data_IF_052745283685
#
_entry.id   IF_052745283685
#
_cell.length_a   1.000
_cell.length_b   1.000
_cell.length_c   1.000
_cell.angle_alpha   90.00
_cell.angle_beta   90.00
_cell.angle_gamma   90.00
#
_symmetry.space_group_name_H-M   'P 1'
#
loop_
_entity.id
_entity.type
_entity.pdbx_description
1 polymer ?
#
# COMPACT_ATOMS: atom_id res chain seq x y z
N UNK A 1 10.81 6.45 9.08
CA UNK A 1 9.54 6.46 8.32
C UNK A 1 8.37 5.79 8.72
N UNK A 2 7.11 6.06 9.11
CA UNK A 2 6.30 5.08 9.54
C UNK A 2 5.75 4.17 8.24
N UNK A 3 5.46 2.91 8.57
CA UNK A 3 5.29 1.75 7.46
C UNK A 3 3.99 1.45 8.02
N UNK A 4 3.37 0.66 6.84
CA UNK A 4 2.37 -0.24 6.88
C UNK A 4 1.87 -1.35 5.77
N UNK A 5 2.03 -2.78 6.16
CA UNK A 5 1.67 -4.10 5.31
C UNK A 5 0.83 -4.16 4.71
N UNK A 6 0.54 -4.10 3.38
CA UNK A 6 -0.82 -4.12 2.32
C UNK A 6 -0.66 -5.47 1.64
N UNK A 7 -1.85 -5.87 1.65
CA UNK A 7 -1.68 -7.68 0.76
C UNK A 7 -1.24 -6.97 -0.61
N UNK A 8 -0.65 -8.17 -1.61
CA UNK A 8 -0.91 -8.31 -2.82
C UNK A 8 -2.37 -8.64 -3.36
N UNK A 9 -2.92 -7.99 -4.02
CA UNK A 9 -2.51 -7.00 -5.46
C UNK A 9 -2.41 -5.53 -5.19
N UNK A 10 -3.15 -5.68 -3.52
CA UNK A 10 -3.21 -4.27 -3.44
C UNK A 10 -2.23 -3.26 -3.70
N UNK A 11 -0.92 -3.47 -2.86
CA UNK A 11 0.32 -2.93 -2.56
C UNK A 11 1.02 -2.37 -3.64
N UNK A 12 0.73 -3.31 -4.87
CA UNK A 12 1.06 -2.96 -6.43
C UNK A 12 0.05 -2.14 -6.88
N UNK A 13 -1.22 -1.60 -6.67
CA UNK A 13 -1.91 -1.38 -6.82
C UNK A 13 -1.73 0.21 -6.22
N UNK A 14 -1.61 0.12 -5.07
CA UNK A 14 -1.47 1.57 -4.39
C UNK A 14 -0.03 2.07 -5.34
N UNK A 15 0.91 1.58 -4.92
CA UNK A 15 2.14 1.84 -6.17
C UNK A 15 1.88 2.79 -7.28
N UNK A 16 1.05 1.77 -8.10
CA UNK A 16 0.85 2.26 -9.30
C UNK A 16 -0.37 3.03 -9.35
N UNK A 17 -0.62 3.88 -8.51
CA UNK A 17 -1.95 5.00 -8.62
C UNK A 17 -3.08 4.27 -9.01
N UNK A 18 -3.14 2.92 -8.85
CA UNK A 18 -4.75 2.20 -9.06
C UNK A 18 -5.65 2.32 -8.03
N UNK A 19 -4.92 2.61 -7.19
CA UNK A 19 -6.00 1.98 -5.57
C UNK A 19 -5.37 3.23 -4.70
N UNK A 20 -6.43 4.02 -4.54
CA UNK A 20 -6.21 5.03 -3.43
C UNK A 20 -7.24 5.57 -2.41
N UNK A 21 -7.51 4.59 -2.20
CA UNK A 21 -7.97 4.04 -0.72
C UNK A 21 -7.95 3.06 -0.17
N UNK A 22 -7.25 2.70 1.39
CA UNK A 22 -6.71 1.33 1.45
C UNK A 22 -8.06 1.14 3.02
N UNK A 23 -8.99 0.04 3.03
CA UNK A 23 -9.77 -0.49 3.70
C UNK A 23 -9.25 -1.05 4.78
N UNK A 24 -9.14 -0.32 6.10
CA UNK A 24 -8.88 -1.04 7.04
C UNK A 24 -10.30 -0.68 8.22
N UNK A 25 -10.06 -2.40 9.32
CA UNK A 25 -11.27 -2.27 10.40
C UNK A 25 -11.14 -0.94 11.67
N UNK A 26 -9.76 -0.67 11.83
CA UNK A 26 -9.56 0.81 12.73
C UNK A 26 -8.61 2.04 11.51
N UNK A 27 -9.50 2.94 12.66
CA UNK A 27 -8.98 3.98 12.14
C UNK A 27 -7.97 4.60 12.49
N UNK A 28 -7.38 5.85 11.76
CA UNK A 28 -6.00 6.41 12.04
C UNK A 28 -5.75 7.74 11.85
N UNK A 29 -5.35 8.59 13.00
CA UNK A 29 -4.95 9.64 13.00
C UNK A 29 -3.68 10.17 12.20
N UNK A 30 -3.02 8.96 11.59
CA UNK A 30 -1.98 9.59 10.70
C UNK A 30 -1.91 10.32 9.74
N UNK A 31 -1.21 11.56 9.40
CA UNK A 31 -1.50 12.26 8.03
C UNK A 31 -0.21 12.52 7.71
N UNK A 32 -0.33 12.51 6.12
CA UNK A 32 1.31 12.70 5.87
C UNK A 32 1.69 11.65 5.31
N UNK A 33 2.85 11.12 5.30
CA UNK A 33 3.72 10.25 4.57
C UNK A 33 3.59 8.36 5.52
N UNK A 34 3.04 7.84 4.46
CA UNK A 34 3.18 6.19 4.55
C UNK A 34 4.33 5.52 4.13
N UNK A 35 5.05 4.91 4.47
CA UNK A 35 5.49 3.74 3.22
C UNK A 35 4.53 2.27 3.31
N UNK A 36 4.46 2.30 1.60
CA UNK A 36 3.40 1.09 1.66
C UNK A 36 4.61 -0.01 1.56
N UNK A 37 4.29 -1.03 2.06
CA UNK A 37 4.93 -2.24 1.94
C UNK A 37 3.94 -3.59 1.61
N UNK A 38 4.30 -4.16 0.79
CA UNK A 38 3.90 -5.40 0.54
C UNK A 38 4.24 -6.29 1.44
N UNK A 39 2.67 -6.77 1.90
CA UNK A 39 2.91 -7.65 3.14
C UNK A 39 3.57 -9.59 2.91
N UNK A 40 3.97 -10.44 3.34
CA UNK A 40 4.93 -11.51 3.53
C UNK A 40 4.03 -12.49 3.76
N UNK A 41 3.91 -13.25 2.41
CA UNK A 41 3.14 -14.31 2.17
C UNK A 41 3.87 -15.57 1.86
N UNK A 42 3.79 -16.40 2.76
CA UNK A 42 4.59 -18.06 2.33
C UNK A 42 4.47 -18.40 1.00
N UNK A 43 2.95 -18.45 0.66
CA UNK A 43 3.19 -18.55 -1.17
C UNK A 43 3.16 -17.68 -2.00
N UNK A 44 3.91 -16.55 -1.30
CA UNK A 44 3.61 -15.28 -2.88
C UNK A 44 2.27 -14.77 -3.32
N UNK A 45 2.36 -14.14 -4.82
CA UNK A 45 1.36 -13.58 -5.14
C UNK A 45 1.58 -13.59 -6.25
N UNK A 46 0.88 -14.59 -7.24
CA UNK A 46 0.79 -14.50 -9.27
C UNK A 46 -0.29 -14.47 -9.20
N UNK A 47 -0.62 -13.34 -10.03
CA UNK A 47 -1.53 -12.61 -10.90
C UNK A 47 -2.12 -13.72 -12.01
N UNK A 48 -2.94 -13.46 -12.44
CA UNK A 48 -3.50 -14.67 -13.66
C UNK A 48 -3.39 -14.83 -14.63
N UNK A 49 -2.24 -13.72 -15.24
CA UNK A 49 -1.63 -13.68 -16.14
C UNK A 49 -0.32 -14.14 -15.84
N UNK A 50 0.12 -14.94 -15.18
CA UNK A 50 1.04 -15.22 -14.41
C UNK A 50 2.60 -14.67 -13.32
N UNK A 51 2.38 -13.66 -13.67
CA UNK A 51 3.12 -12.36 -13.30
C UNK A 51 3.15 -12.33 -11.29
N UNK A 52 4.71 -13.03 -10.85
CA UNK A 52 4.77 -12.68 -9.70
C UNK A 52 4.99 -11.91 -9.04
N UNK A 53 4.02 -10.93 -8.16
CA UNK A 53 4.43 -9.71 -7.49
C UNK A 53 5.21 -9.92 -6.71
N UNK A 54 5.68 -8.62 -5.79
CA UNK A 54 6.92 -8.93 -4.85
C UNK A 54 6.31 -8.76 -3.35
N UNK A 55 6.75 -9.31 -2.48
CA UNK A 55 6.24 -9.54 -1.16
C UNK A 55 7.14 -9.47 -0.29
N UNK A 56 7.04 -9.15 0.87
CA UNK A 56 8.13 -8.65 1.99
C UNK A 56 8.74 -7.58 1.98
N UNK A 57 8.69 -6.79 0.90
CA UNK A 57 9.36 -5.67 0.74
C UNK A 57 8.37 -4.12 0.38
N UNK A 58 9.57 -3.17 0.30
CA UNK A 58 8.77 -1.59 0.33
C UNK A 58 8.62 -1.67 -1.12
N UNK A 59 6.99 -1.01 -1.30
CA UNK A 59 6.67 -0.61 -2.58
C UNK A 59 6.58 0.75 -2.96
N UNK A 60 6.54 1.83 -1.92
CA UNK A 60 5.79 3.24 -2.66
C UNK A 60 5.74 3.92 -1.19
N UNK A 61 6.15 5.55 -1.45
CA UNK A 61 5.96 6.27 -0.19
C UNK A 61 4.35 7.16 -0.82
N UNK A 62 3.43 6.93 -0.02
CA UNK A 62 1.83 7.40 -0.29
C UNK A 62 1.91 8.75 0.94
N UNK A 63 0.96 9.90 0.34
CA UNK A 63 0.31 10.24 1.88
C UNK A 63 -0.90 10.18 1.95
N UNK A 64 -1.25 9.83 3.09
CA UNK A 64 -2.35 9.83 3.95
C UNK A 64 -2.98 11.36 4.12
N UNK A 65 -4.53 11.46 3.56
CA UNK A 65 -4.83 12.91 3.33
C UNK A 65 -5.93 12.90 4.21
N UNK A 66 -6.53 12.10 4.73
CA UNK A 66 -7.88 11.56 5.28
C UNK A 66 -8.29 10.31 5.76
N UNK A 67 -9.24 10.52 6.82
CA UNK A 67 -9.29 8.87 7.43
C UNK A 67 -10.88 8.85 7.66
N UNK A 68 -11.90 8.34 7.03
CA UNK A 68 -12.96 8.54 7.83
C UNK A 68 -14.13 6.77 6.91
N UNK A 69 -15.26 6.63 8.00
CA UNK A 69 -15.79 5.87 7.76
C UNK A 69 -16.23 5.37 6.71
N UNK A 70 -15.89 4.02 6.09
CA UNK A 70 -16.58 3.50 4.43
C UNK A 70 -17.84 3.94 4.35
N UNK A 71 -18.12 4.22 3.11
CA UNK A 71 -19.43 4.76 2.20
C UNK A 71 -19.63 3.79 1.66
N UNK A 72 -21.55 3.41 1.40
CA UNK A 72 -21.99 2.37 0.10
C UNK A 72 -21.00 3.04 -1.31
N UNK A 73 -20.72 4.39 -1.36
CA UNK A 73 -19.74 4.51 -2.55
C UNK A 73 -18.23 3.83 -2.99
N UNK A 74 -17.85 3.75 -1.65
CA UNK A 74 -16.47 3.32 -1.61
C UNK A 74 -16.24 1.44 -2.30
N UNK A 75 -18.00 1.11 -2.56
CA UNK A 75 -17.98 -0.30 -2.66
C UNK A 75 -16.99 -1.03 -4.24
N UNK A 76 -17.33 0.84 -5.13
CA UNK A 76 -16.48 0.49 -6.56
C UNK A 76 -15.31 0.61 -6.62
N UNK A 77 -14.41 0.45 -5.39
CA UNK A 77 -12.88 0.88 -5.27
C UNK A 77 -12.08 -0.47 -5.70
N UNK A 78 -11.18 -0.24 -6.16
CA UNK A 78 -10.19 -1.70 -6.02
C UNK A 78 -10.14 -2.31 -4.39
N UNK A 79 -10.65 -3.58 -4.39
CA UNK A 79 -10.57 -4.18 -3.42
C UNK A 79 -10.94 -3.72 -1.96
N UNK A 80 -12.36 -3.12 -2.28
CA UNK A 80 -13.84 -3.00 -1.32
C UNK A 80 -14.17 -4.10 -0.94
N UNK A 81 -14.76 -3.91 0.76
CA UNK A 81 -15.49 -5.02 1.40
C UNK A 81 -16.94 -4.62 1.06
N UNK A 82 -17.58 -5.46 0.94
CA UNK A 82 -18.78 -6.00 0.61
C UNK A 82 -19.82 -5.21 1.73
N UNK A 83 -19.50 -5.69 2.74
CA UNK A 83 -20.60 -4.94 3.74
C UNK A 83 -18.86 -3.79 4.01
N UNK A 84 -20.08 -2.38 4.39
CA UNK A 84 -19.17 -1.42 4.82
C UNK A 84 -18.72 -1.21 6.53
N UNK A 85 -20.03 -2.17 7.26
CA UNK A 85 -20.33 -2.05 8.70
C UNK A 85 -18.82 -1.96 9.21
N UNK A 86 -18.05 -1.00 9.80
CA UNK A 86 -16.81 -1.23 10.82
C UNK A 86 -15.72 -0.95 10.19
N UNK A 87 -15.51 -1.05 8.50
CA UNK A 87 -14.81 -0.64 8.20
C UNK A 87 -14.45 1.28 7.92
N UNK A 88 -12.83 1.52 7.69
CA UNK A 88 -12.67 2.85 7.73
C UNK A 88 -11.67 2.99 6.17
N UNK A 89 -11.94 4.05 5.69
CA UNK A 89 -11.15 4.41 4.38
C UNK A 89 -10.01 5.38 4.66
N UNK A 90 -8.94 5.17 4.67
CA UNK A 90 -7.99 5.90 5.06
C UNK A 90 -8.01 6.46 3.51
N UNK A 91 -7.45 7.19 3.05
CA UNK A 91 -7.77 8.05 1.63
C UNK A 91 -6.91 8.47 1.25
N UNK A 92 -5.51 8.00 0.36
CA UNK A 92 -4.60 8.64 -0.17
C UNK A 92 -4.59 9.39 -1.21
N UNK A 93 -3.17 10.26 -1.43
CA UNK A 93 -3.28 11.81 -2.26
C UNK A 93 -2.99 10.84 -3.39
N UNK A 94 -3.67 10.59 -4.75
CA UNK A 94 -3.06 10.00 -5.29
C UNK A 94 -2.06 10.83 -6.87
N UNK A 95 -1.77 11.76 -6.27
CA UNK A 95 -1.12 12.99 -6.83
C UNK A 95 0.38 13.03 -6.38
N UNK A 96 0.49 12.49 -4.69
CA UNK A 96 1.84 12.20 -4.66
C UNK A 96 2.66 10.87 -3.71
N UNK A 97 1.88 10.12 -4.53
CA UNK A 97 2.38 8.97 -4.32
C UNK A 97 4.22 8.37 -5.46
N UNK A 98 4.88 8.34 -4.59
CA UNK A 98 6.53 7.65 -5.16
C UNK A 98 6.85 6.82 -4.76
N UNK A 99 6.95 5.71 -5.97
CA UNK A 99 7.34 3.93 -5.92
C UNK A 99 9.05 4.08 -5.50
N UNK A 100 9.20 3.23 -4.60
CA UNK A 100 10.62 3.35 -4.08
C UNK A 100 11.02 1.41 -4.48
N UNK A 101 12.49 1.77 -4.61
CA UNK A 101 13.17 0.27 -4.99
C UNK A 101 12.35 -0.85 -3.56
N UNK A 102 11.74 -2.02 -4.55
CA UNK A 102 11.62 -3.01 -3.69
C UNK A 102 12.26 -3.95 -2.94
N UNK A 103 13.17 -3.07 -1.73
CA UNK A 103 14.06 -4.05 -0.83
C UNK A 103 12.99 -4.74 0.47
N UNK A 104 13.78 -5.84 0.78
CA UNK A 104 13.16 -6.65 1.69
C UNK A 104 13.25 -6.08 3.20
N UNK A 105 11.95 -5.83 3.95
CA UNK A 105 12.06 -5.43 5.21
C UNK A 105 11.13 -6.47 6.27
N UNK A 106 11.37 -5.98 7.50
CA UNK A 106 10.65 -7.11 8.30
C UNK A 106 9.03 -6.43 8.54
N UNK A 107 8.17 -6.79 7.85
CA UNK A 107 7.06 -6.52 8.09
C UNK A 107 6.10 -6.81 9.08
N UNK A 108 4.94 -5.85 9.21
CA UNK A 108 4.84 -6.14 11.04
C UNK A 108 2.87 -6.00 10.71
N UNK A 109 2.21 -6.19 11.81
CA UNK A 109 0.93 -6.61 10.87
C UNK A 109 0.15 -5.11 11.31
N UNK A 110 0.54 -4.39 12.09
CA UNK A 110 0.28 -2.48 12.46
C UNK A 110 1.37 -1.78 11.48
N UNK A 111 1.52 -0.47 12.30
CA UNK A 111 2.28 0.41 12.11
C UNK A 111 3.73 -0.40 13.06
N UNK A 112 4.75 0.14 11.69
CA UNK A 112 5.75 -0.50 12.23
C UNK A 112 6.53 1.08 10.87
N UNK A 113 8.10 1.08 11.75
CA UNK A 113 9.19 2.01 11.31
C UNK A 113 10.33 1.45 10.25
N UNK A 114 10.56 1.74 9.27
CA UNK A 114 11.48 1.68 8.48
C UNK A 114 12.60 2.79 8.36
N UNK A 115 14.05 2.48 8.89
CA UNK A 115 14.71 4.00 8.55
C UNK A 115 15.03 4.47 6.36
N UNK A 116 14.56 5.76 7.20
CA UNK A 116 14.40 6.74 5.86
C UNK A 116 15.88 6.30 5.07
N UNK A 117 16.37 6.21 5.67
CA UNK A 117 18.18 5.85 3.98
C UNK A 117 17.78 4.44 3.39
N UNK A 118 17.05 3.84 4.04
CA UNK A 118 16.66 2.32 3.32
C UNK A 118 15.36 2.72 2.28
N UNK A 119 14.54 4.06 2.22
CA UNK A 119 13.52 4.01 1.25
C UNK A 119 14.52 5.22 0.20
N UNK A 120 14.56 4.53 -0.89
CA UNK A 120 14.82 5.34 -2.33
C UNK A 120 14.14 5.22 -3.64
N UNK A 121 13.77 6.71 -3.78
CA UNK A 121 12.91 6.38 -5.06
C UNK A 121 13.73 5.65 -6.34
N UNK A 122 12.42 4.97 -6.81
CA UNK A 122 12.85 4.47 -8.22
C UNK A 122 12.72 5.62 -9.50
N UNK A 123 13.85 5.54 -10.17
CA UNK A 123 14.05 6.36 -11.31
C UNK A 123 13.37 6.75 -12.29
N UNK A 124 12.97 7.65 -13.05
CA UNK A 124 11.63 8.40 -13.68
C UNK A 124 12.25 6.86 -14.89
N UNK A 125 11.05 6.31 -15.68
CA UNK A 125 11.38 5.46 -16.46
C UNK A 125 11.20 3.70 -16.44
N UNK A 126 11.66 3.31 -15.12
CA UNK A 126 11.84 2.34 -14.44
C UNK A 126 10.32 1.95 -13.19
N UNK A 127 10.86 0.94 -13.11
CA UNK A 127 9.56 0.29 -12.12
C UNK A 127 9.79 -0.94 -11.20
N UNK A 128 8.99 -1.09 -10.19
CA UNK A 128 9.44 -1.98 -9.52
C UNK A 128 10.29 -3.33 -9.89
N UNK A 129 9.65 -3.65 -11.36
CA UNK A 129 9.68 -5.21 -11.87
C UNK A 129 11.05 -5.04 -12.35
N UNK A 130 11.98 -4.01 -12.30
CA UNK A 130 13.58 -3.81 -12.86
C UNK A 130 14.54 -4.28 -11.79
N UNK A 131 14.02 -4.67 -10.82
CA UNK A 131 14.96 -4.76 -9.66
C UNK A 131 15.09 -5.95 -9.26
#
# INVERSE_FOLDING_TARGET
MKALSVRQPYACAIAEGLKNIEFRSKPTSHRGELLICASKSAKGFKTDDGIMLPIGCMMAVVDVIDCRPMTEADKSEFGAPQNIDGWWAWVLNPNTGETVEPKNVNCSISFFNVDDELIIPIEEGKMWADF
#
